data_IF_777139378859
#
_entry.id   IF_777139378859
#
_cell.length_a   1.000
_cell.length_b   1.000
_cell.length_c   1.000
_cell.angle_alpha   90.00
_cell.angle_beta   90.00
_cell.angle_gamma   90.00
#
_symmetry.space_group_name_H-M   'P 1'
#
loop_
_entity.id
_entity.type
_entity.pdbx_description
1 polymer ?
#
# COMPACT_ATOMS: atom_id res chain seq x y z
N UNK A 1 -17.71 13.63 -18.90
CA UNK A 1 -18.72 14.09 -18.83
C UNK A 1 -19.31 13.37 -17.61
N UNK A 2 -19.64 13.34 -16.63
CA UNK A 2 -20.40 12.87 -15.62
C UNK A 2 -22.15 12.00 -15.79
N UNK A 3 -21.66 11.09 -16.59
CA UNK A 3 -23.19 9.96 -16.76
C UNK A 3 -24.20 9.98 -15.39
N UNK A 4 -25.51 10.27 -15.70
CA UNK A 4 -26.70 10.52 -14.33
C UNK A 4 -27.96 10.05 -15.16
N UNK A 5 -28.05 9.29 -14.56
CA UNK A 5 -29.73 8.85 -14.71
C UNK A 5 -31.18 9.88 -13.98
N UNK A 6 -31.97 10.05 -14.93
CA UNK A 6 -33.03 10.41 -14.25
C UNK A 6 -34.65 9.94 -15.07
N UNK A 7 -35.90 10.70 -14.53
CA UNK A 7 -37.03 10.15 -14.91
C UNK A 7 -37.01 10.39 -16.06
N UNK A 8 -37.10 9.56 -17.10
CA UNK A 8 -37.34 9.42 -18.79
C UNK A 8 -38.43 10.30 -19.34
N UNK A 9 -39.16 10.50 -18.63
CA UNK A 9 -40.27 11.49 -19.21
C UNK A 9 -40.04 12.81 -18.79
N UNK A 10 -39.61 13.28 -17.63
CA UNK A 10 -38.13 14.00 -17.70
C UNK A 10 -37.55 14.63 -18.13
N UNK A 11 -36.48 13.44 -18.84
CA UNK A 11 -35.51 13.96 -19.78
C UNK A 11 -36.35 13.92 -20.83
N UNK A 12 -36.61 13.37 -21.32
CA UNK A 12 -37.38 13.17 -23.34
C UNK A 12 -38.12 15.00 -23.51
N UNK A 13 -38.34 15.50 -22.18
CA UNK A 13 -39.30 17.01 -22.07
C UNK A 13 -37.80 18.19 -22.46
N UNK A 14 -36.91 18.05 -22.44
CA UNK A 14 -35.64 18.75 -22.09
C UNK A 14 -35.10 19.17 -23.70
N UNK A 15 -34.62 20.27 -23.95
CA UNK A 15 -34.03 20.57 -25.36
C UNK A 15 -32.91 21.81 -25.24
N UNK A 16 -32.46 22.07 -26.41
CA UNK A 16 -31.24 22.66 -26.27
C UNK A 16 -31.75 24.24 -26.07
N UNK A 17 -30.82 25.13 -25.02
CA UNK A 17 -30.98 26.30 -24.52
C UNK A 17 -31.58 26.22 -23.43
N UNK A 18 -32.60 25.57 -23.18
CA UNK A 18 -32.99 25.31 -21.47
C UNK A 18 -32.27 24.94 -20.45
N UNK A 19 -32.30 25.45 -19.07
CA UNK A 19 -31.09 25.63 -17.62
C UNK A 19 -31.71 24.65 -17.08
N UNK A 20 -31.02 23.67 -16.23
CA UNK A 20 -31.08 23.19 -15.47
C UNK A 20 -30.53 23.24 -14.20
N UNK A 21 -31.14 23.65 -13.11
CA UNK A 21 -30.76 23.73 -11.89
C UNK A 21 -30.43 23.08 -11.11
N UNK A 22 -29.00 22.99 -10.21
CA UNK A 22 -28.58 21.91 -9.40
C UNK A 22 -28.52 22.39 -8.31
N UNK A 23 -29.31 22.00 -7.21
CA UNK A 23 -29.19 22.44 -6.18
C UNK A 23 -28.03 21.24 -5.34
N UNK A 24 -26.81 21.35 -5.53
CA UNK A 24 -25.75 20.53 -5.44
C UNK A 24 -25.74 20.24 -3.81
N UNK A 25 -25.13 19.25 -3.48
CA UNK A 25 -24.61 18.69 -2.41
C UNK A 25 -24.18 19.22 -1.20
N UNK A 26 -23.66 20.70 -1.30
CA UNK A 26 -23.27 21.36 -0.72
C UNK A 26 -24.39 23.15 -0.28
N UNK A 27 -25.71 22.54 -0.97
CA UNK A 27 -26.47 23.75 -0.63
C UNK A 27 -26.56 25.01 -1.97
N UNK A 28 -25.58 24.75 -2.58
CA UNK A 28 -25.48 25.59 -4.00
C UNK A 28 -25.78 25.15 -4.76
N UNK A 29 -26.53 26.44 -5.24
CA UNK A 29 -27.40 26.52 -6.47
C UNK A 29 -26.36 26.16 -8.11
N UNK A 30 -26.18 25.74 -8.54
CA UNK A 30 -25.34 25.64 -10.07
C UNK A 30 -26.47 25.51 -10.95
N UNK A 31 -25.83 25.62 -12.16
CA UNK A 31 -26.87 25.93 -14.20
C UNK A 31 -26.60 25.18 -14.57
N UNK A 32 -27.13 24.60 -15.39
CA UNK A 32 -26.16 23.88 -16.47
C UNK A 32 -27.04 24.13 -17.60
N UNK A 33 -26.51 24.44 -19.03
CA UNK A 33 -27.57 24.83 -19.78
C UNK A 33 -27.65 23.61 -20.77
N UNK A 34 -28.86 22.96 -21.60
CA UNK A 34 -28.28 21.90 -22.39
C UNK A 34 -28.27 22.30 -23.48
N UNK A 35 -27.15 22.18 -24.24
CA UNK A 35 -26.06 22.32 -25.35
C UNK A 35 -26.73 21.20 -26.61
N UNK A 36 -27.49 20.06 -26.24
CA UNK A 36 -27.56 18.85 -27.19
C UNK A 36 -28.87 18.00 -26.29
N UNK A 37 -29.41 17.34 -27.06
CA UNK A 37 -30.79 16.44 -26.71
C UNK A 37 -30.96 15.20 -28.09
N UNK A 38 -30.63 14.40 -27.71
CA UNK A 38 -30.77 13.27 -28.53
C UNK A 38 -31.41 12.07 -27.84
N UNK A 39 -31.63 10.74 -28.83
CA UNK A 39 -32.22 9.41 -28.10
C UNK A 39 -31.31 8.52 -26.95
N UNK A 40 -29.91 9.06 -27.16
CA UNK A 40 -28.99 8.22 -25.99
C UNK A 40 -28.92 9.00 -24.83
N UNK A 41 -29.77 10.55 -25.05
CA UNK A 41 -29.99 11.32 -23.53
C UNK A 41 -29.60 12.69 -23.82
N UNK A 42 -29.71 13.57 -22.93
CA UNK A 42 -29.20 15.36 -22.97
C UNK A 42 -28.11 15.60 -22.48
N UNK A 43 -27.46 16.30 -22.99
CA UNK A 43 -25.82 16.52 -22.81
C UNK A 43 -25.97 18.26 -22.06
N UNK A 44 -25.23 18.81 -20.74
CA UNK A 44 -25.82 20.00 -20.64
C UNK A 44 -24.33 20.50 -19.88
N UNK A 45 -24.30 21.82 -19.61
CA UNK A 45 -22.64 22.12 -19.65
C UNK A 45 -23.15 23.14 -19.08
N UNK A 46 -22.30 23.51 -18.32
CA UNK A 46 -21.89 24.69 -17.12
C UNK A 46 -20.90 25.05 -16.60
N UNK A 47 -20.00 26.51 -16.49
CA UNK A 47 -18.64 27.25 -15.98
C UNK A 47 -18.51 26.98 -14.51
N UNK A 48 -19.73 26.00 -13.51
CA UNK A 48 -18.88 25.86 -12.00
C UNK A 48 -19.52 24.36 -12.19
N UNK A 49 -17.93 23.96 -11.32
CA UNK A 49 -18.54 22.39 -10.95
C UNK A 49 -20.01 22.13 -10.04
N UNK A 50 -20.56 21.01 -9.72
CA UNK A 50 -21.58 20.71 -9.08
C UNK A 50 -21.29 19.45 -8.54
N UNK A 51 -21.64 19.36 -7.30
CA UNK A 51 -21.29 18.22 -6.38
C UNK A 51 -23.02 17.24 -6.59
N UNK A 52 -23.22 16.43 -7.31
CA UNK A 52 -23.83 15.50 -7.57
C UNK A 52 -23.83 14.45 -6.69
N UNK A 53 -25.20 13.73 -6.09
CA UNK A 53 -25.35 12.32 -5.48
C UNK A 53 -26.82 11.47 -5.80
N UNK A 54 -26.69 10.00 -5.35
CA UNK A 54 -28.26 9.41 -5.63
C UNK A 54 -29.50 9.97 -4.77
N UNK A 55 -30.44 10.90 -5.51
CA UNK A 55 -31.59 11.62 -4.85
C UNK A 55 -31.62 13.19 -4.79
N UNK A 56 -30.04 13.63 -5.36
CA UNK A 56 -30.10 14.98 -5.70
C UNK A 56 -31.31 15.19 -6.57
N UNK A 57 -31.87 16.36 -6.30
CA UNK A 57 -33.02 17.05 -7.53
C UNK A 57 -32.31 17.88 -8.74
N UNK A 58 -32.72 18.01 -9.44
CA UNK A 58 -32.68 18.72 -10.45
C UNK A 58 -33.53 18.99 -11.23
N UNK A 59 -33.71 20.42 -11.37
CA UNK A 59 -35.21 21.11 -11.33
C UNK A 59 -34.57 21.71 -13.18
N UNK A 60 -35.75 22.06 -13.71
CA UNK A 60 -35.95 22.80 -15.41
C UNK A 60 -37.17 23.12 -15.32
N UNK A 61 -37.12 24.53 -15.99
CA UNK A 61 -39.32 24.97 -15.73
C UNK A 61 -40.03 24.45 -14.95
N UNK A 62 -39.48 24.33 -13.66
CA UNK A 62 -40.65 23.87 -12.66
C UNK A 62 -40.54 22.89 -12.27
N UNK A 63 -40.11 22.11 -13.66
CA UNK A 63 -40.01 19.90 -13.55
C UNK A 63 -38.94 19.87 -12.83
N UNK A 64 -39.21 18.97 -11.36
CA UNK A 64 -37.94 18.06 -10.56
C UNK A 64 -38.25 16.80 -11.15
N UNK A 65 -36.84 16.54 -11.05
CA UNK A 65 -36.38 14.78 -11.39
C UNK A 65 -35.30 14.78 -10.23
N UNK A 66 -35.20 13.39 -10.13
CA UNK A 66 -34.05 12.83 -8.88
C UNK A 66 -33.26 11.95 -10.10
N UNK A 67 -31.93 12.49 -9.59
CA UNK A 67 -30.79 12.33 -10.27
C UNK A 67 -30.16 11.05 -9.10
N UNK A 68 -29.89 9.09 -10.31
CA UNK A 68 -29.71 7.96 -10.10
C UNK A 68 -28.79 7.80 -11.23
N UNK A 69 -27.85 6.83 -10.50
CA UNK A 69 -26.61 6.06 -10.81
C UNK A 69 -25.62 7.07 -11.20
N UNK A 70 -25.49 7.66 -9.94
CA UNK A 70 -24.09 8.16 -9.75
C UNK A 70 -23.05 7.51 -9.06
N UNK A 71 -22.18 7.06 -10.21
CA UNK A 71 -20.95 6.16 -9.67
C UNK A 71 -20.46 6.84 -7.70
N UNK A 72 -20.66 5.48 -7.23
CA UNK A 72 -19.77 5.61 -5.90
C UNK A 72 -18.39 5.81 -5.94
N UNK A 73 -17.89 6.95 -5.59
CA UNK A 73 -16.44 7.28 -5.96
C UNK A 73 -15.86 7.29 -4.31
N UNK A 74 -14.67 6.51 -4.09
CA UNK A 74 -13.88 7.00 -3.15
C UNK A 74 -13.69 8.20 -2.29
N UNK A 75 -13.56 8.94 -1.01
CA UNK A 75 -13.54 9.70 -0.91
C UNK A 75 -12.57 9.65 0.29
N UNK A 76 -12.21 10.67 0.66
CA UNK A 76 -10.88 10.93 1.57
C UNK A 76 -12.15 11.44 3.14
N UNK A 77 -11.41 10.62 4.10
CA UNK A 77 -12.03 10.99 5.48
C UNK A 77 -11.30 11.15 6.27
N UNK A 78 -11.95 12.32 7.04
CA UNK A 78 -10.64 12.98 8.28
C UNK A 78 -10.88 12.29 9.85
N UNK A 79 -9.88 11.57 10.04
CA UNK A 79 -9.59 10.79 11.22
C UNK A 79 -8.93 11.62 12.65
N UNK A 80 -9.32 11.27 13.60
CA UNK A 80 -9.04 12.26 14.92
C UNK A 80 -8.92 11.09 15.76
N UNK A 81 -8.09 11.14 16.63
CA UNK A 81 -7.81 10.82 17.82
C UNK A 81 -9.02 10.78 18.96
N UNK A 82 -9.83 9.54 18.89
CA UNK A 82 -11.00 9.25 19.70
C UNK A 82 -12.17 8.95 18.88
N UNK A 83 -11.97 8.99 17.35
CA UNK A 83 -13.05 8.70 17.04
C UNK A 83 -13.05 6.81 16.65
N UNK A 84 -14.04 6.70 16.40
CA UNK A 84 -14.66 5.49 16.43
C UNK A 84 -14.30 4.64 15.24
N UNK A 85 -14.03 3.27 14.52
CA UNK A 85 -13.59 3.02 13.08
C UNK A 85 -14.55 1.99 13.01
N UNK A 86 -15.21 1.11 12.59
CA UNK A 86 -15.82 0.04 11.81
C UNK A 86 -15.17 -0.05 10.61
N UNK A 87 -14.17 -1.39 11.22
CA UNK A 87 -13.58 -2.19 9.83
C UNK A 87 -14.08 -3.46 9.63
N UNK A 88 -14.78 -3.82 8.12
CA UNK A 88 -15.41 -4.76 7.61
C UNK A 88 -14.43 -4.98 6.55
N UNK A 89 -15.62 -6.46 6.13
CA UNK A 89 -14.59 -6.72 4.45
C UNK A 89 -15.44 -6.31 3.44
N UNK A 90 -16.53 -5.31 3.23
CA UNK A 90 -17.46 -4.64 2.26
C UNK A 90 -16.57 -3.73 2.42
N UNK A 91 -16.40 -3.25 0.59
CA UNK A 91 -15.10 -2.23 0.18
C UNK A 91 -15.65 -1.54 -0.71
N UNK A 92 -17.35 -1.50 -0.66
CA UNK A 92 -18.03 -0.41 -1.35
C UNK A 92 -17.75 0.99 -0.78
N UNK A 93 -17.94 1.91 -1.66
CA UNK A 93 -17.36 3.41 -0.77
C UNK A 93 -18.83 3.74 -0.47
N UNK A 94 -18.63 4.39 0.73
CA UNK A 94 -19.49 4.72 2.24
C UNK A 94 -19.91 6.31 2.02
N UNK A 95 -20.33 6.96 2.25
CA UNK A 95 -20.57 8.73 2.31
C UNK A 95 -19.85 9.11 3.47
N UNK A 96 -18.79 10.15 3.39
CA UNK A 96 -18.45 10.06 4.30
C UNK A 96 -19.31 10.50 5.84
N UNK A 97 -18.48 10.28 6.69
CA UNK A 97 -18.94 10.23 8.21
C UNK A 97 -19.28 12.37 8.47
N UNK A 98 -19.97 12.13 9.50
CA UNK A 98 -20.66 13.63 10.56
C UNK A 98 -19.26 13.46 11.66
N UNK A 99 -18.73 14.75 12.42
CA UNK A 99 -18.25 14.81 12.94
C UNK A 99 -18.57 14.14 14.40
N UNK A 100 -18.28 13.20 14.72
CA UNK A 100 -18.73 12.32 16.04
C UNK A 100 -19.36 10.82 15.57
N UNK A 101 -19.91 10.62 14.27
CA UNK A 101 -20.15 9.37 13.65
C UNK A 101 -18.83 8.39 13.79
N UNK A 102 -19.38 7.16 13.83
CA UNK A 102 -19.10 5.86 13.50
C UNK A 102 -18.14 5.92 12.30
N UNK A 103 -16.89 6.25 11.87
CA UNK A 103 -16.19 5.57 11.07
C UNK A 103 -16.37 4.69 9.75
N UNK A 104 -16.84 3.99 8.40
CA UNK A 104 -16.86 3.25 8.14
C UNK A 104 -15.49 2.55 6.99
N UNK A 105 -15.05 1.48 7.41
CA UNK A 105 -13.19 1.21 6.60
C UNK A 105 -13.60 0.00 5.77
N UNK A 106 -13.47 -0.44 4.58
CA UNK A 106 -13.55 -1.51 3.83
C UNK A 106 -12.08 -2.13 4.10
N UNK A 107 -11.80 -3.45 4.54
CA UNK A 107 -10.58 -3.93 4.36
C UNK A 107 -10.82 -4.92 3.07
N UNK A 108 -9.82 -4.91 2.20
CA UNK A 108 -9.75 -5.84 0.87
C UNK A 108 -9.67 -7.14 1.03
N UNK A 109 -8.94 -7.78 2.03
CA UNK A 109 -8.76 -9.12 3.13
C UNK A 109 -9.82 -8.86 4.22
N UNK A 110 -10.43 -9.58 3.87
CA UNK A 110 -11.61 -9.85 5.19
C UNK A 110 -11.60 -10.86 5.96
N UNK A 111 -10.08 -11.83 5.68
CA UNK A 111 -9.23 -12.35 6.53
C UNK A 111 -8.51 -11.74 7.60
N UNK A 112 -7.97 -10.44 7.41
CA UNK A 112 -7.36 -9.78 8.50
C UNK A 112 -8.52 -9.30 9.20
N UNK A 113 -9.89 -8.61 9.28
CA UNK A 113 -11.21 -8.24 10.05
C UNK A 113 -11.28 -9.71 10.86
N UNK A 114 -11.55 -10.95 9.94
CA UNK A 114 -11.66 -11.91 11.04
C UNK A 114 -10.66 -12.88 11.99
N UNK A 115 -9.26 -12.32 11.90
CA UNK A 115 -8.22 -12.64 12.57
C UNK A 115 -7.73 -11.43 13.72
N UNK A 116 -8.68 -10.33 13.57
CA UNK A 116 -8.31 -9.66 15.06
C UNK A 116 -9.57 -9.92 16.32
N UNK A 117 -8.65 -9.73 17.09
CA UNK A 117 -9.11 -9.97 18.82
C UNK A 117 -8.60 -8.64 19.35
N UNK A 118 -9.95 -8.89 20.39
CA UNK A 118 -9.68 -7.47 21.35
C UNK A 118 -8.58 -7.27 22.13
N UNK A 119 -8.16 -6.20 21.99
CA UNK A 119 -6.24 -5.43 22.11
C UNK A 119 -5.29 -5.19 21.51
N UNK A 120 -6.07 -5.79 20.29
CA UNK A 120 -4.94 -5.80 18.73
C UNK A 120 -4.80 -4.46 18.33
N UNK A 121 -3.62 -4.18 17.57
CA UNK A 121 -3.44 -2.69 17.00
C UNK A 121 -3.45 -3.09 15.58
N UNK A 122 -4.36 -1.79 15.37
CA UNK A 122 -4.63 -1.79 13.43
C UNK A 122 -3.86 -0.53 13.41
N UNK A 123 -2.74 -0.49 12.44
CA UNK A 123 -2.04 0.84 11.85
C UNK A 123 -2.73 1.06 10.41
N UNK A 124 -3.03 2.49 10.20
CA UNK A 124 -3.58 2.99 8.62
C UNK A 124 -2.54 3.91 7.76
N UNK A 125 -2.28 3.86 6.80
CA UNK A 125 -1.38 4.80 6.20
C UNK A 125 0.15 4.74 6.54
N UNK A 126 0.55 3.25 6.51
CA UNK A 126 1.80 3.32 6.63
C UNK A 126 2.22 3.76 8.43
N UNK A 127 1.07 3.64 8.92
CA UNK A 127 1.62 3.73 10.57
C UNK A 127 1.11 5.25 11.63
N UNK A 128 0.65 5.68 10.29
CA UNK A 128 0.33 7.26 10.60
C UNK A 128 -0.65 7.44 11.50
N UNK A 129 -1.82 6.31 11.04
CA UNK A 129 -2.91 6.60 12.17
C UNK A 129 -2.92 4.75 13.30
N UNK A 130 -3.44 5.22 14.61
CA UNK A 130 -2.96 4.06 14.53
C UNK A 130 -4.78 3.69 16.00
N UNK A 131 -5.16 2.60 15.38
CA UNK A 131 -6.29 2.51 16.53
C UNK A 131 -6.52 1.10 17.01
N UNK A 132 -7.00 0.90 18.04
CA UNK A 132 -6.94 -0.60 18.77
C UNK A 132 -8.41 -1.29 18.98
N UNK A 133 -8.42 -2.19 18.43
CA UNK A 133 -9.54 -3.20 18.00
C UNK A 133 -10.41 -2.97 19.90
N UNK A 134 -11.57 -2.60 20.09
CA UNK A 134 -12.56 -2.36 21.30
C UNK A 134 -13.33 -3.83 21.43
N UNK A 135 -14.07 -4.21 20.08
CA UNK A 135 -14.86 -5.44 19.93
C UNK A 135 -14.83 -5.86 18.43
N UNK A 136 -14.95 -7.32 18.69
CA UNK A 136 -15.26 -7.71 17.09
C UNK A 136 -16.51 -8.73 16.74
N UNK A 137 -16.91 -9.03 15.49
CA UNK A 137 -17.83 -10.03 16.01
C UNK A 137 -17.60 -11.41 16.24
N UNK A 138 -18.03 -12.35 16.18
CA UNK A 138 -17.98 -13.68 16.96
C UNK A 138 -17.37 -14.28 15.96
N UNK A 139 -15.94 -15.14 16.18
CA UNK A 139 -15.29 -15.70 15.37
C UNK A 139 -16.06 -16.96 14.77
N UNK A 140 -16.43 -17.29 13.16
CA UNK A 140 -17.07 -18.20 12.15
C UNK A 140 -18.63 -17.98 12.93
N UNK A 141 -18.80 -16.80 12.92
CA UNK A 141 -20.27 -16.48 12.58
C UNK A 141 -20.78 -16.90 11.42
N UNK A 142 -22.45 -16.73 11.05
CA UNK A 142 -22.95 -16.77 9.71
C UNK A 142 -23.12 -15.08 9.26
N UNK A 143 -22.80 -14.09 10.11
CA UNK A 143 -22.77 -12.67 9.58
C UNK A 143 -21.09 -11.98 9.06
N UNK A 144 -20.99 -10.96 8.36
CA UNK A 144 -19.97 -10.61 7.73
C UNK A 144 -19.37 -10.13 8.89
N UNK A 145 -17.52 -10.84 9.02
CA UNK A 145 -16.89 -10.46 9.85
C UNK A 145 -16.60 -8.69 10.28
N UNK A 146 -16.34 -8.42 11.26
CA UNK A 146 -16.35 -6.84 11.57
C UNK A 146 -15.58 -6.33 12.57
N UNK A 147 -14.54 -5.45 12.76
CA UNK A 147 -14.12 -5.27 14.25
C UNK A 147 -14.50 -3.85 14.39
N UNK A 148 -14.37 -3.34 15.58
CA UNK A 148 -14.58 -1.61 16.12
C UNK A 148 -13.47 -0.97 17.13
N UNK A 149 -12.86 -0.33 15.87
CA UNK A 149 -11.55 0.16 16.66
C UNK A 149 -11.85 1.28 17.21
N UNK A 150 -10.74 1.84 18.59
CA UNK A 150 -10.83 3.27 19.14
C UNK A 150 -9.59 3.77 18.46
N UNK A 151 -9.50 4.92 17.86
CA UNK A 151 -8.40 5.51 16.78
C UNK A 151 -7.52 6.21 18.57
N UNK A 152 -6.09 5.83 18.74
CA UNK A 152 -5.67 6.08 20.05
C UNK A 152 -4.43 6.95 19.42
N UNK A 153 -3.72 6.81 18.42
CA UNK A 153 -2.89 7.79 18.11
C UNK A 153 -3.40 8.20 16.04
N UNK A 154 -3.15 9.50 15.97
CA UNK A 154 -3.14 10.24 14.97
C UNK A 154 -2.51 11.70 14.70
N UNK A 155 -2.45 12.55 14.12
CA UNK A 155 -1.76 13.77 13.93
C UNK A 155 -2.76 14.89 14.55
N UNK A 156 -2.38 15.67 15.32
CA UNK A 156 -3.03 17.01 16.10
C UNK A 156 -3.68 17.48 14.48
N UNK A 157 -5.10 17.96 15.23
CA UNK A 157 -6.65 18.30 13.60
C UNK A 157 -6.45 17.04 13.08
N UNK A 158 -6.09 16.05 13.24
CA UNK A 158 -6.43 14.74 12.29
C UNK A 158 -5.83 14.34 11.32
N UNK A 159 -5.65 13.64 10.48
CA UNK A 159 -5.26 13.12 9.05
C UNK A 159 -6.48 12.78 8.11
N UNK A 160 -6.36 13.40 7.24
CA UNK A 160 -6.62 12.73 5.71
C UNK A 160 -6.17 11.48 5.47
N UNK A 161 -7.00 10.49 5.69
CA UNK A 161 -6.77 9.01 5.29
C UNK A 161 -8.16 8.70 3.88
N UNK A 162 -7.13 8.27 2.73
CA UNK A 162 -7.55 8.16 1.64
C UNK A 162 -7.92 6.68 1.07
N UNK A 163 -8.52 6.12 -0.32
CA UNK A 163 -8.96 4.97 -0.41
C UNK A 163 -6.89 4.39 -0.50
N UNK A 164 -7.68 3.16 -0.29
CA UNK A 164 -6.31 2.49 -1.03
C UNK A 164 -5.42 1.96 -0.04
N UNK A 165 -5.27 2.74 1.42
CA UNK A 165 -4.67 3.21 2.13
C UNK A 165 -4.16 1.91 2.88
N UNK A 166 -2.73 1.61 2.84
CA UNK A 166 -2.48 -0.05 3.74
C UNK A 166 -2.49 -0.39 5.17
N UNK A 167 -3.69 -0.96 5.84
CA UNK A 167 -3.78 -1.91 6.74
C UNK A 167 -2.96 -3.04 7.23
N UNK A 168 -2.11 -2.70 8.60
CA UNK A 168 -0.87 -3.53 8.91
C UNK A 168 -1.84 -3.65 10.23
N UNK A 169 -1.48 -5.14 11.22
CA UNK A 169 -2.01 -5.34 12.11
C UNK A 169 -0.45 -5.81 12.88
N UNK A 170 0.60 -5.57 13.37
CA UNK A 170 1.40 -6.19 13.53
C UNK A 170 1.52 -7.18 15.10
N UNK A 171 2.08 -8.22 14.12
CA UNK A 171 1.88 -9.63 15.11
C UNK A 171 1.04 -10.41 14.58
N UNK A 172 0.11 -9.76 13.63
CA UNK A 172 -1.16 -11.42 13.72
C UNK A 172 -0.83 -11.70 12.34
N UNK A 173 -1.10 -12.87 12.41
CA UNK A 173 -0.42 -14.03 11.69
C UNK A 173 -1.91 -14.44 10.74
N UNK A 174 -2.16 -14.17 9.26
CA UNK A 174 -3.54 -14.68 8.39
C UNK A 174 -2.47 -15.29 7.49
N UNK A 175 -3.28 -16.67 7.52
CA UNK A 175 -3.08 -17.52 6.32
C UNK A 175 -3.89 -17.43 4.92
N UNK A 176 -2.71 -16.75 4.63
CA UNK A 176 -3.19 -16.17 2.91
C UNK A 176 -2.16 -17.12 2.16
N UNK A 177 -2.20 -17.24 1.18
CA UNK A 177 -1.22 -17.66 0.18
C UNK A 177 0.00 -16.94 -0.07
N UNK A 178 1.02 -17.09 -0.92
CA UNK A 178 2.20 -16.34 -0.67
C UNK A 178 1.95 -15.54 -2.14
N UNK A 179 1.40 -16.52 -2.72
CA UNK A 179 1.30 -16.12 -4.01
C UNK A 179 -0.17 -15.71 -4.60
N UNK A 180 -0.31 -14.97 -4.83
CA UNK A 180 -2.08 -14.80 -5.94
C UNK A 180 -1.97 -15.53 -7.12
N UNK A 181 -3.20 -15.85 -7.60
CA UNK A 181 -3.30 -16.15 -9.02
C UNK A 181 -2.81 -14.77 -10.19
N UNK A 182 -2.72 -13.62 -9.57
CA UNK A 182 -2.49 -12.75 -10.25
C UNK A 182 -0.86 -12.56 -10.33
N UNK A 183 -0.48 -12.77 -9.29
CA UNK A 183 1.08 -13.24 -8.92
C UNK A 183 1.80 -14.15 -10.04
N UNK A 184 0.98 -15.61 -10.08
CA UNK A 184 1.29 -16.44 -10.79
C UNK A 184 1.89 -15.65 -12.61
N UNK A 185 0.11 -15.39 -12.64
CA UNK A 185 0.41 -14.33 -14.21
C UNK A 185 1.69 -13.49 -14.43
N UNK A 186 1.85 -12.48 -13.46
CA UNK A 186 2.78 -11.83 -13.19
C UNK A 186 4.44 -12.20 -13.32
N UNK A 187 4.62 -13.34 -13.06
CA UNK A 187 5.50 -14.11 -12.89
C UNK A 187 5.58 -14.51 -14.25
N UNK A 188 5.08 -15.37 -14.96
CA UNK A 188 5.05 -15.68 -16.44
C UNK A 188 5.73 -14.39 -17.29
N UNK A 189 5.17 -13.22 -17.13
CA UNK A 189 5.24 -12.16 -17.49
C UNK A 189 6.84 -11.58 -17.53
N UNK A 190 6.97 -11.91 -16.22
CA UNK A 190 8.62 -11.22 -15.51
C UNK A 190 9.52 -11.96 -16.15
N UNK A 191 9.22 -13.74 -16.45
CA UNK A 191 10.45 -14.53 -16.59
C UNK A 191 10.33 -14.08 -17.80
N UNK A 192 9.40 -13.26 -18.93
CA UNK A 192 10.17 -13.32 -20.79
C UNK A 192 10.86 -11.78 -20.29
N UNK A 193 10.90 -10.90 -19.76
CA UNK A 193 11.31 -9.87 -19.13
C UNK A 193 12.34 -8.70 -18.09
N UNK A 194 12.36 -9.93 -17.25
CA UNK A 194 13.31 -9.51 -16.57
C UNK A 194 13.86 -10.46 -16.01
N UNK A 195 15.26 -9.97 -14.95
CA UNK A 195 16.35 -11.12 -14.69
C UNK A 195 15.86 -11.29 -13.46
N UNK A 196 15.38 -10.17 -12.59
CA UNK A 196 14.99 -10.80 -11.45
C UNK A 196 13.47 -10.10 -10.94
N UNK A 197 12.83 -11.20 -10.12
CA UNK A 197 11.48 -10.58 -9.13
C UNK A 197 11.37 -10.57 -7.83
N UNK A 198 10.99 -9.94 -7.17
CA UNK A 198 11.08 -9.86 -6.08
C UNK A 198 9.70 -10.30 -5.67
N UNK A 199 9.60 -11.32 -4.28
CA UNK A 199 8.45 -11.96 -3.77
C UNK A 199 8.49 -10.94 -2.66
N UNK A 200 6.89 -10.50 -2.55
CA UNK A 200 6.53 -9.65 -1.47
C UNK A 200 5.86 -11.25 -0.08
N UNK A 201 5.72 -9.93 0.80
CA UNK A 201 5.04 -10.71 2.46
C UNK A 201 5.23 -12.21 2.52
N UNK A 202 6.71 -12.69 2.16
CA UNK A 202 7.08 -14.29 2.31
C UNK A 202 6.71 -14.06 4.22
N UNK A 203 6.30 -14.78 4.66
CA UNK A 203 6.30 -15.49 6.44
C UNK A 203 7.32 -16.59 6.57
N UNK A 204 6.79 -17.50 6.31
CA UNK A 204 7.23 -19.01 6.20
C UNK A 204 7.94 -19.92 5.46
N UNK A 205 8.84 -20.92 5.57
CA UNK A 205 9.29 -21.75 4.77
C UNK A 205 8.52 -22.16 3.90
N UNK A 206 7.10 -22.25 4.08
CA UNK A 206 6.55 -22.70 2.77
C UNK A 206 5.69 -21.32 1.48
N UNK A 207 5.79 -20.24 2.69
CA UNK A 207 5.72 -19.22 1.33
C UNK A 207 7.03 -18.66 0.30
N UNK A 208 8.40 -19.57 1.13
CA UNK A 208 9.29 -19.47 0.22
C UNK A 208 9.34 -20.80 -0.97
N UNK A 209 9.13 -21.74 -0.36
CA UNK A 209 9.16 -22.87 -1.07
C UNK A 209 8.48 -22.51 -2.71
N UNK A 210 7.14 -22.50 -1.94
CA UNK A 210 5.88 -22.06 -3.24
C UNK A 210 6.53 -21.12 -4.19
N UNK A 211 7.22 -19.67 -3.57
CA UNK A 211 7.91 -18.70 -4.22
C UNK A 211 9.24 -19.22 -5.61
N UNK A 212 9.81 -20.45 -4.78
CA UNK A 212 11.09 -21.05 -5.62
C UNK A 212 10.35 -21.58 -7.11
N UNK A 213 9.38 -22.73 -6.21
CA UNK A 213 9.33 -23.49 -7.33
C UNK A 213 8.10 -22.80 -8.65
N UNK A 214 7.58 -21.53 -7.78
CA UNK A 214 6.96 -20.73 -9.25
C UNK A 214 7.42 -20.00 -10.10
N UNK A 215 8.36 -19.43 -9.82
CA UNK A 215 9.81 -18.99 -10.36
C UNK A 215 10.34 -19.83 -11.60
N UNK A 216 10.87 -21.09 -10.38
CA UNK A 216 11.52 -21.79 -11.63
C UNK A 216 10.33 -22.33 -12.46
N UNK A 217 9.00 -22.48 -12.39
CA UNK A 217 8.09 -23.15 -13.20
C UNK A 217 7.87 -21.88 -14.22
N UNK A 218 7.66 -20.84 -14.31
CA UNK A 218 7.71 -19.39 -14.99
C UNK A 218 9.14 -19.32 -16.07
N UNK A 219 10.22 -19.40 -15.11
CA UNK A 219 11.67 -19.67 -16.22
C UNK A 219 11.55 -20.90 -17.37
N UNK A 220 11.17 -22.26 -16.68
CA UNK A 220 11.25 -23.08 -17.66
C UNK A 220 10.28 -23.21 -19.07
N UNK A 221 9.17 -22.30 -18.45
CA UNK A 221 8.54 -22.12 -19.46
C UNK A 221 8.69 -21.36 -20.63
N UNK A 222 9.45 -20.73 -20.43
CA UNK A 222 10.14 -19.36 -21.52
C UNK A 222 11.90 -19.88 -21.66
N UNK A 223 12.29 -20.99 -21.33
CA UNK A 223 13.75 -21.06 -21.20
C UNK A 223 14.78 -19.98 -21.11
N UNK A 224 14.34 -18.90 -20.04
CA UNK A 224 15.33 -17.87 -19.54
C UNK A 224 15.53 -17.73 -18.23
N UNK A 225 16.22 -17.61 -17.65
CA UNK A 225 16.67 -17.21 -16.00
C UNK A 225 16.07 -16.04 -15.71
N UNK A 226 15.63 -16.42 -14.22
CA UNK A 226 14.76 -15.47 -13.44
C UNK A 226 15.22 -15.28 -11.68
N UNK A 227 15.59 -14.75 -11.34
CA UNK A 227 16.18 -14.26 -10.12
C UNK A 227 15.43 -14.05 -9.26
N UNK A 228 15.07 -14.46 -7.80
CA UNK A 228 14.45 -14.18 -6.75
C UNK A 228 15.10 -13.75 -5.85
N UNK A 229 14.27 -12.52 -5.50
CA UNK A 229 14.65 -11.69 -4.66
C UNK A 229 13.47 -11.97 -3.35
N UNK A 230 13.70 -12.41 -2.37
CA UNK A 230 12.69 -12.38 -0.96
C UNK A 230 12.53 -11.27 -0.47
N UNK A 231 11.68 -10.32 -0.29
CA UNK A 231 10.89 -9.35 0.69
C UNK A 231 10.93 -9.32 1.82
N UNK A 232 11.51 -9.12 3.06
CA UNK A 232 11.90 -9.27 4.29
C UNK A 232 11.12 -8.05 5.18
N UNK A 233 9.69 -8.19 5.33
CA UNK A 233 8.49 -7.32 5.23
C UNK A 233 7.49 -7.43 7.14
N UNK A 234 8.03 -8.51 7.20
CA UNK A 234 7.23 -9.28 8.84
C UNK A 234 7.96 -9.42 9.59
N UNK A 235 7.34 -9.36 11.37
CA UNK A 235 8.13 -9.84 12.10
C UNK A 235 8.26 -11.56 12.05
N UNK A 236 7.18 -12.02 11.10
CA UNK A 236 7.93 -13.42 10.98
C UNK A 236 8.28 -13.93 10.45
N UNK A 237 8.85 -13.18 9.42
CA UNK A 237 10.03 -13.26 8.03
C UNK A 237 11.24 -13.13 8.43
N UNK A 238 11.11 -12.18 9.98
CA UNK A 238 12.57 -11.77 10.03
C UNK A 238 12.63 -12.88 11.36
N UNK A 239 12.01 -13.46 11.91
CA UNK A 239 12.04 -14.31 12.98
C UNK A 239 12.44 -15.66 12.64
N UNK A 240 11.97 -15.81 11.41
CA UNK A 240 12.49 -17.01 10.49
C UNK A 240 13.44 -16.85 9.54
N UNK A 241 14.30 -16.28 9.14
CA UNK A 241 14.84 -15.91 8.27
C UNK A 241 15.88 -16.70 8.04
N UNK A 242 16.74 -17.18 8.76
CA UNK A 242 17.26 -18.49 8.58
C UNK A 242 17.18 -19.94 8.09
N UNK A 243 15.78 -20.02 8.08
CA UNK A 243 15.30 -21.18 7.98
C UNK A 243 14.40 -20.81 6.25
N UNK A 244 13.96 -19.03 6.14
CA UNK A 244 13.97 -18.74 4.79
C UNK A 244 15.10 -18.69 4.17
N UNK A 245 15.90 -18.41 4.02
CA UNK A 245 17.34 -18.39 3.59
C UNK A 245 18.04 -19.92 3.07
N UNK A 246 17.54 -20.83 3.89
CA UNK A 246 18.12 -22.05 3.24
C UNK A 246 16.83 -22.56 2.61
N UNK A 247 16.03 -22.22 2.63
CA UNK A 247 14.99 -22.67 1.73
C UNK A 247 15.10 -22.29 0.64
N UNK A 248 15.24 -21.12 0.59
CA UNK A 248 15.04 -20.27 -0.86
C UNK A 248 16.55 -20.36 -1.25
N UNK A 249 17.73 -20.60 -1.05
CA UNK A 249 18.88 -21.16 -1.48
C UNK A 249 19.25 -22.66 -2.22
N UNK A 250 17.88 -22.96 -2.00
CA UNK A 250 17.47 -24.20 -3.31
C UNK A 250 17.47 -23.78 -4.69
N UNK A 251 17.17 -22.18 -4.95
CA UNK A 251 16.87 -22.03 -6.28
C UNK A 251 18.79 -21.09 -6.34
N UNK A 252 19.14 -21.21 -7.79
CA UNK A 252 20.66 -20.31 -7.75
C UNK A 252 21.12 -19.29 -7.61
N UNK A 253 19.86 -18.35 -7.65
CA UNK A 253 19.72 -16.82 -8.04
C UNK A 253 18.98 -16.27 -6.57
N UNK A 254 19.33 -15.90 -5.86
CA UNK A 254 18.42 -15.52 -4.64
C UNK A 254 19.21 -14.02 -4.15
N UNK A 255 18.45 -12.92 -3.29
CA UNK A 255 18.81 -12.13 -2.78
C UNK A 255 18.07 -11.78 -1.46
N UNK A 256 18.07 -11.48 -1.00
CA UNK A 256 17.07 -10.72 0.57
C UNK A 256 16.95 -9.31 -0.13
N UNK A 257 15.12 -9.00 -0.27
CA UNK A 257 15.41 -7.30 0.37
C UNK A 257 14.77 -7.15 1.44
N UNK A 258 15.45 -6.26 2.25
CA UNK A 258 15.18 -5.57 3.14
C UNK A 258 13.88 -4.42 3.27
N UNK A 259 12.57 -4.68 3.35
CA UNK A 259 11.68 -3.73 2.94
C UNK A 259 11.65 -2.65 4.26
N UNK A 260 12.23 -1.81 4.53
CA UNK A 260 12.29 -1.06 6.15
C UNK A 260 10.55 -0.44 5.45
N UNK A 261 9.90 -0.07 5.07
CA UNK A 261 8.83 0.92 4.81
C UNK A 261 7.88 -0.36 5.89
N UNK A 262 7.33 -1.34 5.41
CA UNK A 262 6.49 -2.27 5.85
C UNK A 262 6.99 -2.93 7.44
N UNK A 263 8.59 -3.36 7.13
CA UNK A 263 9.24 -3.58 8.41
C UNK A 263 9.11 -2.90 9.83
N UNK A 264 9.22 -1.61 9.19
CA UNK A 264 9.00 -0.28 10.28
C UNK A 264 8.01 -0.23 11.16
N UNK A 265 6.62 -0.61 10.08
CA UNK A 265 4.96 -0.46 10.55
C UNK A 265 5.01 -2.04 11.11
N UNK A 266 5.57 -3.13 11.40
CA UNK A 266 5.75 -4.25 11.80
C UNK A 266 6.15 -4.15 13.22
N UNK A 267 7.10 -3.80 12.93
CA UNK A 267 8.45 -4.03 13.84
C UNK A 267 8.50 -2.79 15.20
N UNK A 268 7.89 -1.98 15.01
CA UNK A 268 8.52 -0.47 15.31
C UNK A 268 9.46 0.28 14.93
N UNK A 269 9.00 1.86 15.19
CA UNK A 269 10.24 2.57 14.69
C UNK A 269 11.40 1.92 15.18
N UNK A 270 11.56 2.12 16.42
CA UNK A 270 12.78 1.83 17.04
C UNK A 270 13.73 0.60 16.69
N UNK A 271 13.45 0.02 15.82
CA UNK A 271 14.22 -1.36 15.72
C UNK A 271 14.81 -1.37 14.58
N UNK A 272 14.17 -0.08 13.43
CA UNK A 272 14.87 0.53 12.36
C UNK A 272 16.48 0.27 12.74
N UNK A 273 16.89 0.90 13.64
CA UNK A 273 18.36 0.90 13.31
C UNK A 273 19.13 -0.72 13.63
N UNK A 274 18.43 -1.51 14.82
CA UNK A 274 19.05 -3.21 14.37
C UNK A 274 18.61 -4.09 13.50
N UNK A 275 17.53 -3.83 12.93
CA UNK A 275 16.76 -4.94 12.09
C UNK A 275 17.78 -5.33 10.62
N UNK A 276 17.78 -4.00 10.08
CA UNK A 276 18.27 -4.26 8.56
C UNK A 276 20.34 -4.69 9.09
N UNK A 277 20.48 -4.35 10.09
CA UNK A 277 21.95 -5.24 10.63
C UNK A 277 21.76 -6.27 10.93
N UNK A 278 21.19 -6.65 11.76
CA UNK A 278 21.07 -7.70 11.80
C UNK A 278 20.86 -9.10 10.56
N UNK A 279 19.75 -8.50 9.85
CA UNK A 279 19.53 -9.24 8.17
C UNK A 279 20.56 -9.52 7.50
N UNK A 280 21.52 -8.27 7.53
CA UNK A 280 22.74 -8.41 6.59
C UNK A 280 23.58 -8.98 6.80
N UNK A 281 23.89 -9.07 8.38
CA UNK A 281 24.75 -10.13 9.11
C UNK A 281 24.53 -11.63 8.68
N UNK A 282 23.41 -12.08 9.04
CA UNK A 282 22.30 -13.67 8.29
C UNK A 282 22.88 -13.48 7.11
N UNK A 283 21.94 -12.56 6.40
CA UNK A 283 22.53 -13.06 4.66
C UNK A 283 24.40 -12.70 4.15
N UNK A 284 24.86 -12.00 4.93
CA UNK A 284 26.68 -12.58 4.73
C UNK A 284 26.69 -13.64 5.02
N UNK A 285 26.47 -14.19 6.15
CA UNK A 285 27.36 -15.79 6.50
C UNK A 285 26.86 -16.52 5.61
N UNK A 286 25.08 -16.22 4.79
CA UNK A 286 24.79 -17.09 4.33
C UNK A 286 25.57 -16.96 2.56
N UNK A 287 26.13 -16.26 2.49
CA UNK A 287 26.31 -15.34 0.94
C UNK A 287 25.28 -15.02 0.17
N UNK A 288 24.20 -14.23 0.61
CA UNK A 288 22.97 -14.60 -0.09
C UNK A 288 23.28 -13.02 0.10
N UNK A 289 23.32 -12.30 -1.13
CA UNK A 289 23.01 -10.41 -1.49
C UNK A 289 22.05 -9.94 -0.80
N UNK A 290 22.24 -8.64 -0.27
CA UNK A 290 21.25 -7.64 -0.07
C UNK A 290 21.19 -6.00 -0.81
N UNK A 291 19.68 -6.41 -0.99
CA UNK A 291 19.07 -4.82 -1.25
C UNK A 291 18.47 -4.01 -0.17
N UNK A 292 19.12 -3.01 0.32
CA UNK A 292 18.12 -2.11 1.28
C UNK A 292 17.44 -1.53 0.52
N UNK A 293 16.17 -1.30 1.02
CA UNK A 293 15.15 -0.77 0.22
C UNK A 293 14.52 -0.07 1.22
N UNK A 294 13.22 0.91 0.41
CA UNK A 294 12.59 1.99 1.48
C UNK A 294 13.59 3.13 1.27
N UNK A 295 12.80 4.42 1.80
CA UNK A 295 13.44 5.84 2.51
C UNK A 295 14.77 5.76 2.60
N UNK A 296 15.66 5.05 1.79
CA UNK A 296 17.31 6.05 1.36
C UNK A 296 16.99 7.37 0.35
N UNK A 297 17.35 8.32 0.84
CA UNK A 297 16.93 9.75 0.23
C UNK A 297 15.93 10.02 -0.31
N UNK A 298 14.70 9.49 0.87
CA UNK A 298 13.41 9.75 0.16
C UNK A 298 12.63 11.16 0.14
N UNK A 299 13.18 12.31 0.96
CA UNK A 299 13.25 13.25 0.92
C UNK A 299 13.71 14.30 -0.54
N UNK A 300 15.03 13.68 -0.21
CA UNK A 300 15.37 14.41 -1.59
C UNK A 300 14.26 13.57 -2.92
N UNK A 301 14.21 12.45 -3.37
CA UNK A 301 13.73 12.17 -4.45
C UNK A 301 12.74 13.04 -4.39
N UNK A 302 11.45 13.09 -3.41
CA UNK A 302 10.79 13.85 -3.72
C UNK A 302 10.61 15.49 -3.75
N UNK A 303 11.69 15.89 -2.90
CA UNK A 303 11.33 17.62 -2.74
C UNK A 303 12.44 18.21 -3.33
N UNK A 304 13.45 17.81 -3.44
CA UNK A 304 15.03 17.94 -4.06
C UNK A 304 15.77 18.62 -2.79
N UNK A 305 15.43 18.16 -1.70
CA UNK A 305 16.12 18.39 -0.30
C UNK A 305 16.32 17.03 0.93
N UNK A 306 17.68 16.72 0.62
CA UNK A 306 17.54 15.71 1.90
C UNK A 306 17.73 16.35 3.32
N UNK A 307 17.28 15.78 4.14
CA UNK A 307 17.29 15.87 5.55
C UNK A 307 18.96 15.10 5.41
N UNK A 308 19.70 15.98 6.82
CA UNK A 308 20.80 15.44 7.37
C UNK A 308 20.93 13.99 7.82
N UNK A 309 19.73 13.33 8.51
CA UNK A 309 19.46 12.15 8.62
C UNK A 309 19.38 10.89 7.17
N UNK A 310 18.88 11.23 6.37
CA UNK A 310 19.06 10.35 4.92
C UNK A 310 20.21 10.44 4.36
N UNK A 311 21.31 11.64 4.48
CA UNK A 311 22.35 11.35 4.26
C UNK A 311 23.75 10.37 4.92
N UNK A 312 23.04 10.49 6.33
CA UNK A 312 23.70 9.71 7.03
C UNK A 312 23.20 7.84 6.72
N UNK A 313 22.15 7.84 6.41
CA UNK A 313 21.36 6.32 6.43
C UNK A 313 22.17 5.83 4.88
N UNK A 314 21.92 6.66 4.25
CA UNK A 314 22.90 6.65 2.63
C UNK A 314 24.42 6.31 2.75
N UNK A 315 24.58 6.52 3.45
CA UNK A 315 26.20 6.37 4.04
C UNK A 315 26.22 4.83 4.97
N UNK A 316 25.19 4.79 5.40
CA UNK A 316 24.94 3.55 6.19
C UNK A 316 24.59 2.27 5.37
N UNK A 317 24.01 2.52 4.02
CA UNK A 317 23.55 1.82 2.78
C UNK A 317 24.42 0.95 2.36
N UNK A 318 25.18 1.57 2.07
CA UNK A 318 26.99 0.41 1.59
C UNK A 318 27.05 -0.60 2.45
N UNK A 319 26.67 -0.74 3.42
CA UNK A 319 26.29 -2.30 3.77
C UNK A 319 25.79 -3.37 3.20
N UNK A 320 24.63 -2.88 2.01
CA UNK A 320 24.34 -3.84 1.41
C UNK A 320 24.57 -3.65 0.05
N UNK A 321 24.50 -5.03 -0.81
CA UNK A 321 25.13 -5.15 -2.23
C UNK A 321 24.31 -4.31 -3.00
N UNK A 322 23.06 -3.76 -2.46
CA UNK A 322 22.36 -3.05 -3.64
C UNK A 322 21.58 -1.93 -2.55
N UNK A 323 21.29 -0.38 -2.71
CA UNK A 323 20.46 0.35 -2.51
C UNK A 323 18.86 0.58 -3.41
N UNK A 324 18.28 0.62 -2.87
CA UNK A 324 16.59 0.79 -3.95
C UNK A 324 16.13 2.29 -2.88
N UNK A 325 15.96 3.23 -4.50
CA UNK A 325 15.64 4.52 -4.41
C UNK A 325 14.07 4.59 -4.81
N UNK A 326 12.98 5.39 -4.19
CA UNK A 326 11.94 5.44 -4.16
C UNK A 326 11.65 6.59 -5.60
N UNK A 327 10.66 6.47 -6.10
CA UNK A 327 9.99 7.15 -7.21
C UNK A 327 9.70 8.94 -6.60
N UNK A 328 10.24 9.86 -7.36
CA UNK A 328 10.19 11.16 -7.21
C UNK A 328 10.42 12.09 -8.34
N UNK A 329 10.08 13.15 -8.47
CA UNK A 329 10.52 14.34 -9.40
C UNK A 329 12.35 14.59 -9.38
N UNK A 330 12.90 14.23 -8.60
CA UNK A 330 14.25 14.51 -8.17
C UNK A 330 15.38 13.11 -7.98
N UNK A 331 14.45 12.05 -8.63
CA UNK A 331 15.06 10.86 -8.34
C UNK A 331 17.30 10.75 -8.91
N UNK A 332 17.08 11.42 -10.67
CA UNK A 332 18.26 11.34 -11.67
C UNK A 332 19.16 12.06 -9.70
N UNK A 333 18.79 13.31 -9.11
CA UNK A 333 19.85 13.59 -8.30
C UNK A 333 20.17 13.06 -6.64
N UNK A 334 18.57 11.98 -6.35
CA UNK A 334 19.04 11.06 -5.76
C UNK A 334 20.23 10.09 -6.09
N UNK A 335 20.10 9.56 -7.05
CA UNK A 335 21.28 8.49 -8.00
C UNK A 335 22.52 9.24 -7.83
N UNK A 336 22.88 10.46 -7.89
CA UNK A 336 24.46 11.19 -8.27
C UNK A 336 24.66 11.40 -6.92
N UNK A 337 23.74 11.64 -5.75
CA UNK A 337 24.06 12.42 -4.22
C UNK A 337 24.24 10.65 -4.00
N UNK A 338 23.46 9.80 -4.18
CA UNK A 338 24.02 8.28 -3.53
C UNK A 338 25.56 7.97 -4.25
N UNK A 339 25.61 8.24 -5.33
CA UNK A 339 27.08 7.86 -6.40
C UNK A 339 28.01 8.68 -5.20
N UNK A 340 27.97 10.31 -5.19
CA UNK A 340 28.64 10.73 -4.39
C UNK A 340 29.10 10.31 -3.39
N UNK A 341 28.30 10.03 -2.46
CA UNK A 341 28.24 9.89 -1.36
C UNK A 341 29.23 8.28 -1.08
N UNK A 342 28.83 7.32 -2.17
CA UNK A 342 29.52 6.20 -1.99
C UNK A 342 30.70 6.30 -2.68
N UNK A 343 31.36 6.72 -3.30
CA UNK A 343 32.25 7.70 -4.03
C UNK A 343 33.51 8.14 -3.13
N UNK A 344 33.15 8.98 -2.09
CA UNK A 344 33.65 9.81 -1.03
C UNK A 344 33.91 8.81 0.14
N UNK A 345 32.85 7.99 0.37
CA UNK A 345 33.58 6.85 1.54
C UNK A 345 34.51 6.03 0.76
N UNK A 346 34.43 5.50 -0.63
CA UNK A 346 35.54 4.75 -0.93
C UNK A 346 34.97 3.42 -0.07
N UNK A 347 36.71 2.81 -0.44
CA UNK A 347 37.13 1.22 0.09
C UNK A 347 37.15 1.20 1.52
N UNK A 348 36.42 2.31 2.09
CA UNK A 348 36.59 2.56 3.87
C UNK A 348 35.79 1.70 4.56
N UNK A 349 34.70 0.72 3.68
CA UNK A 349 33.80 -0.13 4.38
C UNK A 349 34.42 -1.49 4.32
N UNK A 350 35.34 -2.35 3.77
CA UNK A 350 36.04 -3.19 3.33
C UNK A 350 36.29 -4.02 5.02
N UNK A 351 36.75 -3.02 5.94
CA UNK A 351 36.67 -3.58 7.59
C UNK A 351 36.21 -3.18 8.31
N UNK A 352 34.83 -3.38 8.30
CA UNK A 352 33.78 -3.76 9.29
C UNK A 352 33.75 -5.21 9.98
N UNK A 353 34.14 -6.06 9.23
CA UNK A 353 33.90 -7.53 9.89
C UNK A 353 35.49 -7.72 10.81
N UNK A 354 34.80 -8.13 11.79
CA UNK A 354 36.22 -8.84 12.45
C UNK A 354 36.11 -10.08 11.37
N UNK A 355 37.54 -10.07 10.74
CA UNK A 355 37.81 -11.25 10.13
C UNK A 355 38.37 -12.08 11.63
N UNK A 356 37.11 -12.96 11.59
CA UNK A 356 38.03 -13.99 12.64
C UNK A 356 38.71 -15.06 12.25
N UNK A 357 39.97 -15.08 12.90
CA UNK A 357 41.23 -15.60 12.47
C UNK A 357 40.84 -17.23 11.46
N UNK A 358 40.96 -17.28 10.28
CA UNK A 358 40.97 -18.72 10.09
C UNK A 358 41.78 -19.55 10.65
N UNK A 359 40.71 -20.31 11.92
CA UNK A 359 40.98 -21.47 12.21
C UNK A 359 41.24 -22.76 11.81
N UNK A 360 42.28 -22.99 11.68
CA UNK A 360 42.42 -24.51 11.02
C UNK A 360 42.41 -25.42 12.23
N UNK A 361 41.64 -26.44 12.00
CA UNK A 361 41.48 -27.50 12.72
C UNK A 361 42.90 -28.09 12.63
N UNK A 362 43.72 -28.47 13.69
CA UNK A 362 45.15 -29.49 14.01
C UNK A 362 45.32 -30.41 12.90
N UNK A 363 46.32 -29.73 11.66
CA UNK A 363 47.11 -30.43 11.67
C UNK A 363 48.37 -30.73 12.24
#
# INVERSE_FOLDING_TARGET
>A
PLRMRVDPAWLARRAPGQVIDIPDARRLKRRFTVVAAGPDGVLAEGDRNAWVRDGTMVDCDFEGARVRGIPAVPRRIRVRRGDTILLTGATDPVDPPRVGDEIRLGCALPAVVDALTVGDRVLFDDGVIAADVRATSEVGGTDEPWARLEVVRCREGGRWLGSEKGINVPGLEVDTPALTDEDREHLRFAARHADVVAVSFVRTRRDVAEAVDAVRAAAAETGRELGLLLKIETRQAYRALPRLLLEAMRHERVGVMIARGDLAVEMGFESLSEIPRNITLMCQAARVPVVLATQVLESLAKTGLPSRAEISDAGSAQRAECVMLNKGPYVTEAIETLDTIHARMGKVQRKALPLLRHVESWD
#
